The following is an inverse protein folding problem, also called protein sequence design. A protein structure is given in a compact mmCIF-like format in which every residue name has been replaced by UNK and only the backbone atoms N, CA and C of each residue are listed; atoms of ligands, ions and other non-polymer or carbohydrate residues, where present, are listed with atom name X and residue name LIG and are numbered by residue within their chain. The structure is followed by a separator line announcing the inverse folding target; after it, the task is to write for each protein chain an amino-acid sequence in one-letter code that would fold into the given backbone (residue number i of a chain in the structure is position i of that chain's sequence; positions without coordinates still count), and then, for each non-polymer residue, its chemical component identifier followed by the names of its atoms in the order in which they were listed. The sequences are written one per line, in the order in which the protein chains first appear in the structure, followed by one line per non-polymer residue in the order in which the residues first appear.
data_IF_926262368874
#
_entry.id   IF_926262368874
#
_cell.length_a   1.000
_cell.length_b   1.000
_cell.length_c   1.000
_cell.angle_alpha   90.00
_cell.angle_beta   90.00
_cell.angle_gamma   90.00
#
_symmetry.space_group_name_H-M   'P 1'
#
loop_
_entity.id
_entity.type
_entity.pdbx_description
1 polymer ?
#
# COMPACT_ATOMS: atom_id res chain seq x y z
N UNK A 1 -2.95 -28.81 4.88
CA UNK A 1 -1.84 -29.02 3.98
C UNK A 1 -2.03 -28.24 2.61
N UNK A 2 -3.23 -28.08 2.07
CA UNK A 2 -3.24 -27.58 0.80
C UNK A 2 -3.14 -25.67 0.65
N UNK A 3 -3.05 -25.57 1.96
CA UNK A 3 -3.10 -24.06 2.21
C UNK A 3 -1.44 -23.38 2.68
N UNK A 4 -0.61 -24.52 2.72
CA UNK A 4 0.84 -24.54 3.08
C UNK A 4 1.57 -23.45 1.94
N UNK A 5 2.55 -22.66 2.16
CA UNK A 5 3.55 -21.98 1.68
C UNK A 5 3.58 -22.44 0.28
N UNK A 6 4.14 -23.48 0.12
CA UNK A 6 4.60 -24.63 -1.19
C UNK A 6 3.07 -24.52 -2.06
N UNK A 7 2.18 -24.98 -1.00
CA UNK A 7 0.91 -25.28 -2.32
C UNK A 7 -0.01 -24.09 -2.73
N UNK A 8 0.40 -22.97 -1.74
CA UNK A 8 -0.72 -21.61 -1.77
C UNK A 8 0.26 -20.10 -2.00
N UNK A 9 1.45 -20.94 -3.34
CA UNK A 9 2.34 -19.40 -3.08
C UNK A 9 1.73 -17.94 -3.07
N UNK A 10 2.78 -16.57 -2.26
CA UNK A 10 2.34 -15.40 -2.86
C UNK A 10 2.05 -15.00 -3.91
N UNK A 11 0.83 -14.10 -4.06
CA UNK A 11 0.46 -13.91 -4.80
C UNK A 11 -0.23 -14.65 -6.14
N UNK A 12 -1.04 -15.44 -5.65
CA UNK A 12 -1.45 -16.79 -6.50
C UNK A 12 -2.90 -16.74 -5.84
N UNK A 13 -3.96 -16.45 -6.85
CA UNK A 13 -5.17 -16.99 -6.24
C UNK A 13 -5.49 -18.56 -7.13
N UNK A 14 -7.14 -18.77 -6.28
CA UNK A 14 -7.55 -20.05 -6.50
C UNK A 14 -8.78 -20.39 -5.81
N UNK A 15 -9.36 -21.24 -6.45
CA UNK A 15 -10.59 -21.63 -5.33
C UNK A 15 -10.28 -22.70 -4.18
N UNK A 16 -11.29 -22.39 -3.30
CA UNK A 16 -10.98 -23.30 -2.03
C UNK A 16 -12.58 -23.43 -1.31
N UNK A 17 -12.80 -24.07 -0.28
CA UNK A 17 -13.94 -25.14 -0.06
C UNK A 17 -14.04 -24.23 1.58
N UNK A 18 -15.06 -23.75 1.95
CA UNK A 18 -14.39 -23.20 3.47
C UNK A 18 -15.86 -23.65 4.34
N UNK A 19 -15.27 -25.08 4.70
CA UNK A 19 -17.24 -25.87 5.38
C UNK A 19 -18.00 -26.20 4.72
N UNK A 20 -17.70 -26.18 3.37
CA UNK A 20 -18.16 -26.73 1.87
C UNK A 20 -18.63 -25.04 1.29
N UNK A 21 -18.46 -24.04 1.81
CA UNK A 21 -18.95 -23.16 0.88
C UNK A 21 -17.71 -22.30 0.11
N UNK A 22 -18.08 -22.44 -1.22
CA UNK A 22 -17.19 -21.38 -2.24
C UNK A 22 -16.57 -20.54 -1.99
N UNK A 23 -15.59 -20.79 -1.97
CA UNK A 23 -14.28 -19.48 -2.16
C UNK A 23 -13.06 -19.26 -2.97
N UNK A 24 -13.47 -17.76 -3.40
CA UNK A 24 -12.41 -17.63 -4.09
C UNK A 24 -11.18 -16.98 -3.71
N UNK A 25 -9.97 -17.59 -3.11
CA UNK A 25 -8.81 -17.13 -2.36
C UNK A 25 -7.94 -16.52 -2.77
N UNK A 26 -7.65 -15.09 -2.41
CA UNK A 26 -5.81 -14.84 -3.43
C UNK A 26 -5.03 -14.44 -1.90
N UNK A 27 -4.21 -15.00 -2.10
CA UNK A 27 -2.88 -14.80 -1.37
C UNK A 27 -2.02 -13.47 -1.45
N UNK A 28 -2.96 -12.23 -1.01
CA UNK A 28 -2.52 -11.10 -1.00
C UNK A 28 -2.48 -10.67 0.51
N UNK A 29 -2.05 -9.39 1.30
CA UNK A 29 -2.61 -8.56 1.85
C UNK A 29 -2.14 -7.18 1.90
N UNK A 30 -3.17 -6.30 2.06
CA UNK A 30 -2.37 -4.78 1.92
C UNK A 30 -2.14 -4.13 3.33
N UNK A 31 -2.36 -4.83 4.57
CA UNK A 31 -1.83 -4.74 5.70
C UNK A 31 -0.08 -5.57 6.27
N UNK A 32 0.34 -5.90 5.19
CA UNK A 32 1.10 -6.88 4.88
C UNK A 32 1.73 -7.61 5.55
N UNK A 33 0.54 -8.38 6.15
CA UNK A 33 0.83 -9.63 6.98
C UNK A 33 0.13 -10.99 6.31
N UNK A 34 0.52 -12.24 6.60
CA UNK A 34 0.01 -13.36 6.39
C UNK A 34 -1.73 -13.39 6.34
N UNK A 35 -1.82 -13.69 5.23
CA UNK A 35 -3.56 -14.01 4.81
C UNK A 35 -3.60 -13.95 3.48
N UNK A 36 -5.23 -14.04 3.46
CA UNK A 36 -5.70 -13.98 2.41
C UNK A 36 -7.19 -13.02 1.96
N UNK A 37 -7.59 -12.89 0.94
CA UNK A 37 -8.80 -11.77 0.43
C UNK A 37 -9.29 -13.17 0.04
N UNK A 38 -10.47 -13.27 0.24
CA UNK A 38 -11.64 -13.95 0.55
C UNK A 38 -12.91 -13.52 -0.32
N UNK A 39 -13.16 -13.89 -1.41
CA UNK A 39 -14.33 -13.27 -2.40
C UNK A 39 -15.22 -14.30 -2.39
N UNK A 40 -16.96 -14.23 -2.18
CA UNK A 40 -17.73 -15.03 -2.54
C UNK A 40 -18.72 -14.39 -3.00
N UNK A 41 -19.93 -14.85 -3.62
CA UNK A 41 -20.92 -14.85 -4.28
C UNK A 41 -21.58 -13.60 -2.44
N UNK A 42 -22.36 -12.51 -2.80
CA UNK A 42 -23.42 -12.02 -1.79
C UNK A 42 -24.06 -12.47 -0.57
N UNK A 43 -24.74 -13.07 -1.16
CA UNK A 43 -25.39 -14.93 -0.52
C UNK A 43 -24.83 -15.40 0.25
N UNK A 44 -23.37 -15.40 0.46
CA UNK A 44 -22.78 -16.33 1.23
C UNK A 44 -21.61 -15.60 1.90
N UNK A 45 -21.66 -14.18 2.34
CA UNK A 45 -21.12 -13.28 3.42
C UNK A 45 -21.16 -13.48 4.17
N UNK A 46 -22.17 -13.47 4.82
CA UNK A 46 -22.53 -13.59 6.17
C UNK A 46 -22.48 -14.76 7.11
N UNK A 47 -22.68 -16.23 6.18
CA UNK A 47 -22.23 -17.36 6.66
C UNK A 47 -20.85 -17.57 6.53
N UNK A 48 -20.26 -16.92 5.48
CA UNK A 48 -18.74 -16.89 5.72
C UNK A 48 -18.03 -16.15 7.15
N UNK A 49 -18.55 -14.81 7.64
CA UNK A 49 -18.26 -14.12 8.53
C UNK A 49 -18.29 -15.12 9.25
N UNK A 50 -19.46 -15.72 10.07
CA UNK A 50 -20.38 -16.81 10.75
C UNK A 50 -18.78 -17.55 11.76
N UNK A 51 -18.48 -18.58 10.20
CA UNK A 51 -17.46 -18.94 10.40
C UNK A 51 -16.29 -18.62 10.79
N UNK A 52 -16.01 -17.51 10.79
CA UNK A 52 -14.43 -16.82 11.20
C UNK A 52 -14.52 -16.56 12.61
N UNK A 53 -16.18 -16.14 12.65
CA UNK A 53 -16.12 -15.07 14.10
C UNK A 53 -16.15 -16.44 14.85
N UNK A 54 -16.62 -17.59 14.85
CA UNK A 54 -16.87 -18.48 15.38
C UNK A 54 -15.31 -19.32 15.70
N UNK A 55 -14.22 -18.61 14.97
CA UNK A 55 -12.59 -19.35 14.98
C UNK A 55 -11.95 -18.49 16.20
N UNK A 56 -12.95 -17.13 16.59
CA UNK A 56 -12.29 -16.23 17.63
C UNK A 56 -11.43 -15.00 16.82
N UNK A 57 -11.89 -14.74 15.24
CA UNK A 57 -11.66 -14.09 14.90
C UNK A 57 -11.58 -12.31 14.70
N UNK A 58 -10.92 -11.48 14.76
CA UNK A 58 -11.03 -9.82 15.64
C UNK A 58 -10.91 -9.02 14.53
N UNK A 59 -12.21 -8.19 14.23
CA UNK A 59 -12.55 -7.82 13.22
C UNK A 59 -12.19 -6.77 13.44
N UNK A 60 -11.32 -5.76 12.59
CA UNK A 60 -10.40 -4.79 12.31
C UNK A 60 -11.22 -3.38 11.38
N UNK A 61 -11.42 -2.73 11.63
CA UNK A 61 -11.51 -1.77 10.95
C UNK A 61 -10.57 -1.22 9.75
N UNK A 62 -11.57 -0.32 8.42
CA UNK A 62 -10.77 0.29 7.42
C UNK A 62 -8.99 1.05 7.64
N UNK A 63 -9.32 1.26 8.92
CA UNK A 63 -8.28 2.57 9.31
C UNK A 63 -6.87 1.62 9.87
N UNK A 64 -7.22 0.71 9.92
CA UNK A 64 -6.18 -0.49 10.03
C UNK A 64 -5.44 -0.52 8.39
N UNK A 65 -6.13 -0.74 7.56
CA UNK A 65 -6.03 -0.90 6.06
C UNK A 65 -5.45 -0.09 6.05
N UNK A 66 -6.49 1.11 5.59
CA UNK A 66 -5.84 2.55 4.84
C UNK A 66 -5.13 3.76 5.34
N UNK A 67 -5.02 3.43 6.76
CA UNK A 67 -3.70 4.16 7.69
C UNK A 67 -2.53 3.66 7.83
N UNK A 68 -2.88 3.20 9.05
CA UNK A 68 -1.61 2.84 9.95
C UNK A 68 -0.84 1.40 9.42
N UNK A 69 -1.30 0.70 8.86
CA UNK A 69 -0.42 -0.75 8.41
C UNK A 69 0.20 -0.74 6.96
N UNK A 70 -0.59 0.26 5.97
CA UNK A 70 -0.29 0.20 4.84
C UNK A 70 1.00 1.42 4.84
N UNK A 71 1.24 2.19 5.80
CA UNK A 71 2.34 3.12 5.82
C UNK A 71 3.41 2.39 5.98
N UNK A 72 3.11 1.28 7.42
CA UNK A 72 4.10 0.78 7.67
C UNK A 72 5.15 0.13 6.86
N UNK A 73 4.40 -0.32 5.89
CA UNK A 73 5.07 -1.26 4.88
C UNK A 73 5.38 -0.75 3.50
N UNK A 74 5.19 0.51 3.79
CA UNK A 74 5.32 1.43 2.49
C UNK A 74 4.66 1.36 1.10
N UNK A 75 3.05 0.36 1.05
CA UNK A 75 2.11 0.42 0.16
C UNK A 75 1.74 2.03 0.40
N UNK A 76 1.49 1.88 -1.14
CA UNK A 76 1.44 3.15 -2.21
C UNK A 76 0.08 3.24 -2.16
N UNK A 77 -1.05 4.52 -1.87
CA UNK A 77 -2.50 4.64 -1.92
C UNK A 77 -2.54 5.22 -3.22
N UNK A 78 -3.59 5.11 -3.90
CA UNK A 78 -4.16 5.79 -5.06
C UNK A 78 -4.79 7.06 -4.95
N UNK A 79 -4.75 8.20 -4.98
CA UNK A 79 -5.09 9.58 -4.83
C UNK A 79 -4.48 9.96 -3.44
N UNK A 80 -3.98 9.31 -2.65
CA UNK A 80 -2.76 10.52 -1.72
C UNK A 80 -1.09 9.80 -2.14
N UNK A 81 -1.17 8.72 -2.43
CA UNK A 81 0.66 9.04 -3.06
C UNK A 81 0.69 8.50 -4.37
N UNK A 82 -0.18 8.15 -4.94
CA UNK A 82 0.27 7.85 -5.97
C UNK A 82 -1.66 9.29 -7.23
N UNK A 83 -0.77 10.00 -7.52
CA UNK A 83 -0.96 10.95 -8.37
C UNK A 83 -0.84 11.35 -9.80
N UNK A 84 -1.64 11.87 -10.63
CA UNK A 84 -0.99 12.34 -11.70
C UNK A 84 -0.01 13.06 -12.19
N UNK A 85 -0.04 13.84 -11.52
CA UNK A 85 1.00 14.69 -10.68
C UNK A 85 2.99 13.84 -11.24
N UNK A 86 2.94 13.06 -10.50
CA UNK A 86 4.15 12.07 -10.20
C UNK A 86 4.20 11.02 -11.15
N UNK A 87 5.29 10.88 -11.92
CA UNK A 87 5.89 9.24 -12.50
C UNK A 87 6.41 8.40 -11.59
N UNK A 88 6.46 6.79 -12.08
CA UNK A 88 6.90 6.06 -10.92
C UNK A 88 7.87 6.12 -10.56
N UNK A 89 9.18 6.55 -11.10
CA UNK A 89 10.51 7.30 -10.38
C UNK A 89 10.33 7.82 -9.34
N UNK A 90 8.95 8.89 -9.29
CA UNK A 90 8.76 10.19 -8.29
C UNK A 90 8.17 9.17 -7.19
N UNK A 91 7.47 8.04 -7.43
CA UNK A 91 6.56 7.20 -6.58
C UNK A 91 7.23 6.24 -5.68
N UNK A 92 8.69 5.65 -6.01
CA UNK A 92 9.23 5.01 -6.01
C UNK A 92 8.95 3.45 -6.53
N UNK A 93 7.84 3.37 -7.30
CA UNK A 93 6.89 2.46 -7.97
C UNK A 93 7.60 2.24 -9.72
N UNK A 94 8.88 2.32 -10.40
CA UNK A 94 10.02 2.51 -11.04
C UNK A 94 10.39 0.47 -11.30
N UNK A 95 9.78 0.36 -12.62
CA UNK A 95 10.12 -1.46 -12.83
C UNK A 95 11.81 -1.36 -13.43
N UNK A 96 12.22 -2.41 -13.03
CA UNK A 96 13.79 -2.96 -13.41
C UNK A 96 13.33 -3.08 -15.00
N UNK A 97 12.34 -3.73 -15.16
CA UNK A 97 12.21 -4.22 -17.03
C UNK A 97 11.27 -3.22 -17.56
N UNK A 98 10.80 -3.20 -18.57
CA UNK A 98 10.14 -2.17 -19.48
C UNK A 98 9.41 -3.19 -20.47
N UNK A 99 7.94 -3.36 -20.37
CA UNK A 99 7.23 -4.06 -21.50
C UNK A 99 7.48 -4.47 -22.50
N UNK A 100 8.02 -5.34 -23.62
CA UNK A 100 8.55 -5.08 -24.92
C UNK A 100 7.59 -4.46 -25.56
N UNK A 101 6.41 -4.93 -25.35
CA UNK A 101 4.98 -4.40 -26.59
C UNK A 101 4.83 -2.80 -25.96
N UNK A 102 4.05 -2.42 -26.38
CA UNK A 102 3.57 -0.89 -27.10
C UNK A 102 2.32 -0.76 -25.68
N UNK A 103 2.48 0.33 -24.88
CA UNK A 103 1.17 0.72 -23.73
C UNK A 103 1.21 2.09 -23.83
N UNK A 104 0.58 2.75 -23.10
CA UNK A 104 0.03 3.95 -22.63
C UNK A 104 1.13 5.02 -21.99
N UNK A 105 2.05 5.93 -22.10
CA UNK A 105 2.73 6.61 -21.45
C UNK A 105 4.34 5.99 -21.61
N UNK A 106 4.57 5.00 -22.55
CA UNK A 106 5.92 4.42 -22.29
C UNK A 106 6.91 5.18 -23.06
N UNK A 107 6.79 5.84 -23.97
CA UNK A 107 7.73 6.80 -24.83
C UNK A 107 8.09 7.72 -23.00
N UNK A 108 7.16 8.27 -22.37
CA UNK A 108 7.48 9.09 -21.44
C UNK A 108 7.58 8.58 -20.04
N UNK A 109 7.85 7.45 -20.17
CA UNK A 109 8.52 6.40 -19.07
C UNK A 109 10.06 6.15 -18.98
N UNK A 110 10.14 5.57 -20.54
CA UNK A 110 11.32 5.58 -21.00
C UNK A 110 12.18 7.03 -20.92
N UNK A 111 11.74 8.32 -21.05
CA UNK A 111 12.25 9.55 -20.83
C UNK A 111 12.66 9.64 -19.56
N UNK A 112 11.53 9.61 -18.91
CA UNK A 112 12.05 10.10 -17.70
C UNK A 112 12.93 9.09 -16.66
N UNK A 113 13.09 7.49 -17.25
CA UNK A 113 14.29 6.44 -16.60
C UNK A 113 15.45 7.26 -17.30
N UNK A 114 15.68 8.03 -18.34
CA UNK A 114 16.85 8.41 -18.71
C UNK A 114 17.71 9.80 -18.02
N UNK A 115 16.61 10.56 -17.47
CA UNK A 115 17.21 11.22 -16.64
C UNK A 115 18.01 10.96 -15.48
N UNK A 116 19.21 11.85 -15.27
CA UNK A 116 20.02 11.49 -14.20
C UNK A 116 19.18 12.27 -12.91
N UNK A 117 18.25 12.54 -12.81
CA UNK A 117 17.54 12.70 -11.76
C UNK A 117 15.91 13.61 -12.07
N UNK A 118 15.18 12.88 -10.88
CA UNK A 118 13.43 13.48 -11.07
C UNK A 118 13.32 14.50 -10.41
N UNK A 119 11.92 15.15 -10.72
CA UNK A 119 11.73 16.49 -9.77
C UNK A 119 11.50 16.71 -8.41
N UNK A 120 10.76 15.72 -8.00
CA UNK A 120 10.84 15.06 -7.20
C UNK A 120 11.29 13.42 -6.70
N UNK A 121 10.71 12.98 -4.87
CA UNK A 121 10.87 11.87 -4.65
C UNK A 121 10.47 11.45 -3.45
N UNK A 122 9.23 10.70 -3.53
CA UNK A 122 8.38 10.56 -2.35
C UNK A 122 9.15 9.53 -1.09
N UNK A 123 9.10 10.20 0.06
CA UNK A 123 9.77 9.91 1.19
C UNK A 123 8.47 9.00 2.31
N UNK A 124 9.33 8.65 2.69
CA UNK A 124 8.81 8.38 4.53
C UNK A 124 9.56 8.64 5.55
N UNK A 125 8.99 9.33 6.58
CA UNK A 125 9.31 10.00 7.49
C UNK A 125 8.44 10.03 8.50
N UNK A 126 9.54 9.62 9.97
CA UNK A 126 8.84 9.27 11.40
C UNK A 126 9.03 10.85 11.67
N UNK A 127 8.05 10.89 12.66
CA UNK A 127 8.05 11.92 14.06
C UNK A 127 8.63 11.68 15.37
N UNK A 128 10.04 11.81 15.61
CA UNK A 128 10.57 11.53 16.94
C UNK A 128 9.86 12.50 17.82
N UNK A 129 10.17 13.29 17.56
CA UNK A 129 9.13 14.67 18.98
C UNK A 129 7.99 15.28 18.51
N UNK A 130 7.29 15.57 18.91
CA UNK A 130 5.93 16.47 18.34
C UNK A 130 5.88 17.88 19.53
N UNK A 131 6.94 17.93 19.92
CA UNK A 131 7.16 19.17 20.88
C UNK A 131 7.99 20.19 19.87
N UNK A 132 7.50 21.37 20.13
CA UNK A 132 8.67 22.61 19.45
C UNK A 132 9.66 23.20 20.50
N UNK A 133 10.45 23.77 20.23
CA UNK A 133 11.60 24.77 21.08
C UNK A 133 10.34 24.95 22.43
N UNK A 134 9.50 25.73 22.12
CA UNK A 134 8.75 26.39 23.50
C UNK A 134 8.06 25.27 24.08
N UNK A 135 8.07 24.49 24.01
CA UNK A 135 7.02 23.07 24.54
C UNK A 135 6.02 23.12 24.22
N UNK A 136 5.63 23.41 23.05
CA UNK A 136 3.94 23.37 22.41
C UNK A 136 3.92 22.03 21.75
N UNK A 137 2.88 21.51 21.85
CA UNK A 137 2.88 20.10 21.19
C UNK A 137 2.35 20.54 19.52
N UNK A 138 2.72 19.99 18.89
CA UNK A 138 2.34 19.87 17.27
C UNK A 138 2.20 18.86 16.92
N UNK A 139 0.97 18.32 15.73
CA UNK A 139 0.49 17.90 15.15
C UNK A 139 0.57 18.48 13.50
N UNK A 140 1.46 17.88 13.10
CA UNK A 140 1.61 17.63 11.54
C UNK A 140 -0.05 17.26 11.00
N UNK A 141 -0.86 18.47 10.57
CA UNK A 141 -1.38 17.52 9.39
C UNK A 141 -0.94 18.22 8.03
N UNK A 142 -1.34 17.94 6.73
CA UNK A 142 -1.14 17.77 5.08
C UNK A 142 -0.49 19.03 5.01
N UNK A 143 0.32 19.29 4.35
CA UNK A 143 0.75 20.60 3.42
C UNK A 143 1.82 21.16 4.34
N UNK A 144 2.64 20.72 5.26
CA UNK A 144 3.68 21.73 6.14
C UNK A 144 4.99 21.26 5.11
N UNK A 145 5.76 22.67 4.77
CA UNK A 145 7.06 22.11 4.35
C UNK A 145 8.04 21.96 5.43
N UNK A 146 8.70 21.16 4.53
CA UNK A 146 9.49 20.43 5.65
C UNK A 146 10.65 20.86 5.36
N UNK A 147 11.42 21.74 6.53
CA UNK A 147 12.44 22.68 6.53
C UNK A 147 14.05 22.27 6.93
N UNK A 148 14.81 21.77 6.29
CA UNK A 148 16.01 21.49 6.43
C UNK A 148 16.62 22.77 7.71
N UNK A 149 17.82 22.27 8.77
CA UNK A 149 18.26 23.31 9.63
C UNK A 149 18.92 24.25 9.43
N UNK A 150 19.51 24.31 7.81
CA UNK A 150 20.21 25.59 7.22
C UNK A 150 19.06 26.54 6.86
N UNK A 151 17.45 26.70 7.09
CA UNK A 151 17.11 27.46 6.95
C UNK A 151 16.28 27.61 5.30
N UNK A 152 17.31 26.90 4.21
CA UNK A 152 16.71 26.90 3.34
C UNK A 152 15.06 25.67 2.79
N UNK A 153 14.44 26.59 2.51
CA UNK A 153 13.34 25.76 2.32
C UNK A 153 13.13 25.07 1.47
N UNK A 154 12.77 23.34 1.97
CA UNK A 154 13.10 22.15 0.59
C UNK A 154 11.65 22.58 0.18
N UNK A 155 12.03 22.80 -1.31
CA UNK A 155 11.14 23.23 -2.23
C UNK A 155 10.16 22.06 -2.53
N UNK A 156 9.15 21.04 -1.22
CA UNK A 156 8.14 20.58 -1.17
C UNK A 156 6.88 21.01 -2.25
N UNK A 157 6.62 20.59 -3.16
CA UNK A 157 5.32 20.42 -4.49
C UNK A 157 4.63 19.64 -4.80
#
# INVERSE_FOLDING_TARGET
QALSHEHFPFATARPIRVRGLPVWAFRISYVGEQGWELYVSPSYGLALWDILFEQGVTPVGIETYANTRRMEKSLRLQNADLLTEYNLYEAGLARAKIKTDDFHGKAAYVAQRERPRQAAYLCTMTVAQNVDRHGIARYPVGQWPILDSGHRRGADR
#
